data_IF_941730111064
#
_entry.id   IF_941730111064
#
_cell.length_a   1.000
_cell.length_b   1.000
_cell.length_c   1.000
_cell.angle_alpha   90.00
_cell.angle_beta   90.00
_cell.angle_gamma   90.00
#
_symmetry.space_group_name_H-M   'P 1'
#
loop_
_entity.id
_entity.type
_entity.pdbx_description
1 polymer ?
#
# COMPACT_ATOMS: atom_id res chain seq x y z
N UNK A 1 -8.29 -16.60 -14.56
CA UNK A 1 -7.51 -15.74 -14.08
C UNK A 1 -7.01 -16.53 -12.59
N UNK A 2 -5.60 -15.99 -11.94
CA UNK A 2 -5.45 -16.24 -10.79
C UNK A 2 -6.47 -15.34 -9.49
N UNK A 3 -6.97 -16.32 -9.35
CA UNK A 3 -8.07 -15.22 -7.60
C UNK A 3 -6.90 -15.04 -6.94
N UNK A 4 -7.95 -13.35 -6.50
CA UNK A 4 -7.23 -12.45 -6.18
C UNK A 4 -7.35 -13.05 -4.59
N UNK A 5 -6.11 -13.39 -3.82
CA UNK A 5 -6.22 -14.28 -2.74
C UNK A 5 -6.91 -12.71 -1.20
N UNK A 6 -6.59 -11.81 -1.42
CA UNK A 6 -7.08 -10.62 -0.61
C UNK A 6 -8.44 -10.74 -0.76
N UNK A 7 -9.26 -10.34 -1.48
CA UNK A 7 -10.54 -10.78 -1.73
C UNK A 7 -11.00 -11.47 -0.94
N UNK A 8 -10.29 -12.76 -1.00
CA UNK A 8 -11.24 -14.27 -0.66
C UNK A 8 -11.16 -13.79 1.01
N UNK A 9 -9.43 -13.30 1.23
CA UNK A 9 -9.27 -13.37 2.81
C UNK A 9 -10.23 -12.41 3.62
N UNK A 10 -10.37 -11.25 2.55
CA UNK A 10 -11.47 -10.32 3.12
C UNK A 10 -13.12 -10.75 3.62
N UNK A 11 -13.18 -11.04 2.28
CA UNK A 11 -14.84 -11.96 2.57
C UNK A 11 -14.94 -12.86 3.69
N UNK A 12 -13.98 -13.79 4.20
CA UNK A 12 -13.49 -14.75 5.29
C UNK A 12 -13.63 -13.39 6.36
N UNK A 13 -13.73 -12.52 7.15
CA UNK A 13 -13.39 -11.58 7.69
C UNK A 13 -11.48 -11.71 8.51
N UNK A 14 -11.01 -12.11 7.59
CA UNK A 14 -9.51 -12.51 7.81
C UNK A 14 -8.82 -11.34 7.32
N UNK A 15 -8.34 -10.80 8.32
CA UNK A 15 -7.33 -9.31 7.72
C UNK A 15 -6.15 -9.74 7.24
N UNK A 16 -5.65 -8.83 6.89
CA UNK A 16 -4.20 -9.29 5.55
C UNK A 16 -2.83 -8.65 6.12
N UNK A 17 -1.45 -8.96 5.71
CA UNK A 17 -0.38 -8.29 6.01
C UNK A 17 0.11 -7.43 4.46
N UNK A 18 0.10 -6.80 4.06
CA UNK A 18 1.34 -6.09 3.11
C UNK A 18 2.86 -6.18 3.39
N UNK A 19 3.53 -6.32 2.26
CA UNK A 19 4.72 -5.43 2.32
C UNK A 19 4.81 -4.37 1.49
N UNK A 20 6.26 -4.07 1.84
CA UNK A 20 6.45 -2.77 0.81
C UNK A 20 7.75 -2.26 0.10
N UNK A 21 7.42 -1.93 -0.82
CA UNK A 21 8.72 -2.29 -1.83
C UNK A 21 9.27 -0.86 -2.25
N UNK A 22 9.95 -0.51 -2.23
CA UNK A 22 11.04 1.44 -2.22
C UNK A 22 12.08 1.11 -3.00
N UNK A 23 12.93 0.10 -2.74
CA UNK A 23 14.38 -0.54 -3.49
C UNK A 23 13.90 -1.01 -5.00
N UNK A 24 14.56 -0.18 -5.70
CA UNK A 24 13.72 -0.52 -7.27
C UNK A 24 15.45 -1.89 -7.97
N UNK A 25 14.75 -3.10 -7.35
CA UNK A 25 15.50 -4.34 -7.25
C UNK A 25 14.77 -5.41 -7.15
N UNK A 26 14.66 -6.27 -8.42
CA UNK A 26 13.97 -7.50 -8.76
C UNK A 26 14.19 -8.64 -7.19
N UNK A 27 15.53 -9.00 -7.06
CA UNK A 27 15.88 -9.82 -6.11
C UNK A 27 15.61 -9.41 -4.82
N UNK A 28 15.32 -7.77 -4.05
CA UNK A 28 14.79 -7.69 -3.40
C UNK A 28 13.46 -8.02 -3.36
N UNK A 29 12.57 -7.70 -3.89
CA UNK A 29 11.33 -7.82 -4.50
C UNK A 29 10.99 -9.52 -3.86
N UNK A 30 11.90 -10.45 -4.78
CA UNK A 30 11.86 -11.87 -4.45
C UNK A 30 11.73 -12.69 -2.67
N UNK A 31 13.16 -11.68 -2.25
CA UNK A 31 13.04 -11.87 -1.26
C UNK A 31 12.32 -11.99 0.08
N UNK A 32 11.36 -10.26 -0.39
CA UNK A 32 10.06 -10.22 0.92
C UNK A 32 9.20 -10.75 0.19
N UNK A 33 8.72 -11.37 -1.32
CA UNK A 33 7.70 -12.31 -1.37
C UNK A 33 7.71 -13.63 -0.67
N UNK A 34 8.83 -14.00 -0.36
CA UNK A 34 8.92 -15.52 0.21
C UNK A 34 8.73 -15.33 1.55
N UNK A 35 8.48 -14.02 2.04
CA UNK A 35 8.34 -13.65 4.11
C UNK A 35 7.48 -14.30 4.55
N UNK A 36 5.88 -14.48 3.54
CA UNK A 36 4.57 -14.53 4.67
C UNK A 36 3.70 -13.56 4.31
N UNK A 37 4.03 -12.36 3.40
CA UNK A 37 2.95 -11.22 3.49
C UNK A 37 1.67 -12.00 2.26
N UNK A 38 0.86 -11.15 2.87
CA UNK A 38 0.00 -12.20 2.02
C UNK A 38 -0.67 -11.00 0.68
N UNK A 39 0.08 -10.08 0.37
CA UNK A 39 0.48 -8.61 -0.54
C UNK A 39 1.34 -8.31 -0.35
N UNK A 40 2.24 -8.17 -1.52
CA UNK A 40 3.03 -6.97 -1.23
C UNK A 40 3.26 -5.77 -2.75
N UNK A 41 3.45 -4.61 -2.30
CA UNK A 41 3.01 -3.24 -2.96
C UNK A 41 4.34 -2.70 -3.53
N UNK A 42 4.72 -2.58 -4.66
CA UNK A 42 5.52 -2.00 -5.07
C UNK A 42 4.62 -0.52 -5.39
N UNK A 43 5.88 0.23 -4.61
CA UNK A 43 6.19 1.82 -4.59
C UNK A 43 6.20 2.83 -5.56
N UNK A 44 5.56 2.90 -6.95
CA UNK A 44 5.91 4.09 -7.77
C UNK A 44 5.69 5.38 -7.57
N UNK A 45 5.60 5.79 -6.14
CA UNK A 45 5.46 7.28 -6.18
C UNK A 45 6.37 7.60 -5.45
N UNK A 46 7.00 6.94 -4.38
CA UNK A 46 8.32 7.60 -3.45
C UNK A 46 9.09 6.25 -3.34
N UNK A 47 9.34 4.69 -3.37
CA UNK A 47 10.21 4.24 -3.83
C UNK A 47 10.76 5.00 -5.11
N UNK A 48 12.31 4.57 -5.13
CA UNK A 48 13.39 4.72 -5.88
C UNK A 48 13.17 4.16 -7.38
N UNK A 49 11.66 3.92 -7.75
CA UNK A 49 11.19 2.80 -8.49
C UNK A 49 10.62 3.05 -9.76
N UNK A 50 10.90 3.28 -11.24
CA UNK A 50 10.13 3.38 -12.46
C UNK A 50 9.44 2.71 -12.57
N UNK A 51 8.50 2.92 -13.53
CA UNK A 51 7.94 1.38 -14.27
C UNK A 51 8.62 0.32 -15.24
N UNK A 52 9.83 0.07 -15.54
CA UNK A 52 10.74 -0.61 -15.96
C UNK A 52 11.02 -1.60 -14.45
N UNK A 53 11.76 -1.01 -13.64
CA UNK A 53 11.93 -1.73 -12.28
C UNK A 53 10.60 -2.50 -11.93
N UNK A 54 9.18 -2.06 -11.80
CA UNK A 54 8.18 -2.51 -11.46
C UNK A 54 7.76 -3.65 -11.83
N UNK A 55 7.51 -3.60 -13.37
CA UNK A 55 7.76 -4.44 -13.97
C UNK A 55 8.92 -5.83 -14.08
N UNK A 56 9.24 -5.71 -13.48
CA UNK A 56 11.03 -6.15 -13.23
C UNK A 56 10.79 -7.82 -11.39
N UNK A 57 10.09 -6.29 -10.70
CA UNK A 57 9.55 -6.62 -9.58
C UNK A 57 8.66 -7.47 -9.15
N UNK A 58 7.35 -7.05 -10.31
CA UNK A 58 6.15 -8.16 -10.23
C UNK A 58 6.64 -9.40 -11.08
N UNK A 59 7.66 -9.07 -11.45
CA UNK A 59 7.98 -10.69 -12.21
C UNK A 59 9.23 -11.82 -11.31
N UNK A 60 9.68 -10.81 -10.09
CA UNK A 60 10.04 -11.82 -9.49
C UNK A 60 9.34 -12.44 -7.94
N UNK A 61 8.70 -11.43 -8.12
CA UNK A 61 7.65 -11.93 -7.34
C UNK A 61 5.96 -13.42 -7.53
N UNK A 62 6.54 -13.18 -8.58
CA UNK A 62 5.42 -14.37 -9.72
C UNK A 62 5.64 -15.58 -8.57
N UNK A 63 6.68 -15.97 -8.31
CA UNK A 63 6.82 -17.74 -7.73
C UNK A 63 6.49 -17.89 -6.46
N UNK A 64 5.86 -16.82 -5.45
CA UNK A 64 5.88 -17.07 -4.23
C UNK A 64 4.75 -17.19 -3.85
N UNK A 65 3.39 -16.50 -4.75
CA UNK A 65 2.27 -16.66 -4.89
C UNK A 65 1.68 -15.59 -4.14
N UNK A 66 2.38 -13.98 -3.83
CA UNK A 66 2.32 -13.11 -2.60
C UNK A 66 1.09 -12.39 -3.63
N UNK A 67 0.40 -11.81 -3.52
CA UNK A 67 -0.67 -10.82 -4.51
C UNK A 67 0.23 -9.76 -4.45
N UNK A 68 0.46 -9.05 -6.06
CA UNK A 68 0.99 -7.97 -6.51
C UNK A 68 0.57 -6.85 -6.23
N UNK A 69 0.72 -5.61 -6.03
CA UNK A 69 -0.04 -4.55 -5.96
C UNK A 69 1.06 -3.48 -6.27
N UNK A 70 0.11 -2.27 -6.76
CA UNK A 70 1.00 -1.27 -7.03
C UNK A 70 0.72 0.32 -6.37
N UNK A 71 1.43 0.56 -5.86
CA UNK A 71 1.34 2.12 -5.36
C UNK A 71 1.56 3.00 -6.24
N UNK A 72 0.34 3.54 -7.12
CA UNK A 72 0.57 4.78 -8.38
C UNK A 72 1.41 5.96 -8.18
N UNK A 73 2.04 7.30 -8.67
CA UNK A 73 2.37 8.31 -8.69
C UNK A 73 1.49 8.91 -7.85
N UNK A 74 0.30 9.07 -9.39
CA UNK A 74 -0.92 10.10 -8.83
C UNK A 74 -2.02 9.36 -9.38
N UNK A 75 -3.28 9.97 -9.47
CA UNK A 75 -4.33 9.85 -10.34
C UNK A 75 -4.56 9.69 -11.99
N UNK A 76 -3.58 9.00 -12.18
CA UNK A 76 -3.01 9.27 -14.01
C UNK A 76 -3.95 7.70 -14.66
N UNK A 77 -4.51 7.86 -15.93
CA UNK A 77 -4.94 6.25 -16.33
C UNK A 77 -3.88 6.11 -16.79
N UNK A 78 -3.09 6.72 -17.28
CA UNK A 78 -1.67 5.65 -18.32
C UNK A 78 -1.09 5.43 -17.39
N UNK A 79 -0.28 5.48 -16.23
CA UNK A 79 0.36 4.76 -15.16
C UNK A 79 -0.24 3.74 -14.76
N UNK A 80 -2.08 3.91 -14.01
CA UNK A 80 -2.94 2.96 -13.57
C UNK A 80 -2.72 2.15 -14.80
N UNK A 81 -3.19 2.25 -15.70
CA UNK A 81 -3.56 1.32 -17.01
C UNK A 81 -2.11 0.51 -17.01
N UNK A 82 -0.33 0.77 -17.22
CA UNK A 82 0.73 0.18 -17.24
C UNK A 82 0.32 -0.61 -16.29
N UNK A 83 0.42 -0.34 -15.01
CA UNK A 83 0.45 -1.54 -13.82
C UNK A 83 -0.32 -2.63 -13.63
N UNK A 84 -1.23 -2.03 -14.39
CA UNK A 84 -2.39 -3.27 -14.05
C UNK A 84 -1.91 -4.13 -15.18
N UNK A 85 -1.54 -3.25 -16.55
CA UNK A 85 -1.72 -4.64 -17.91
C UNK A 85 0.11 -5.37 -17.67
N UNK A 86 0.62 -4.98 -16.64
CA UNK A 86 2.24 -5.32 -16.22
C UNK A 86 1.63 -6.52 -15.11
N UNK A 87 0.73 -6.66 -14.60
CA UNK A 87 0.08 -8.05 -13.80
C UNK A 87 -0.05 -7.15 -12.47
N UNK A 88 -0.09 -5.82 -11.82
CA UNK A 88 -0.71 -5.89 -10.83
C UNK A 88 -2.12 -6.45 -10.61
N UNK A 89 -2.32 -6.71 -9.17
CA UNK A 89 -3.48 -7.10 -9.03
C UNK A 89 -4.53 -6.49 -8.04
N UNK A 90 -3.83 -5.24 -7.94
CA UNK A 90 -4.23 -3.96 -7.38
C UNK A 90 -3.64 -2.43 -6.98
N UNK A 91 -4.24 -1.70 -6.99
CA UNK A 91 -3.62 -0.09 -7.17
C UNK A 91 -4.18 -0.03 -5.92
N UNK A 92 -3.49 0.86 -5.03
CA UNK A 92 -2.91 2.54 -4.25
C UNK A 92 -3.03 3.21 -4.67
N UNK A 93 -4.28 4.16 -4.71
CA UNK A 93 -3.75 5.74 -5.52
C UNK A 93 -3.50 6.78 -4.55
N UNK A 94 -2.64 7.54 -4.56
CA UNK A 94 -2.47 8.58 -3.72
C UNK A 94 -3.58 9.88 -3.95
N UNK A 95 -3.59 10.57 -2.74
CA UNK A 95 -3.93 11.98 -2.86
C UNK A 95 -5.47 11.89 -3.50
N UNK A 96 -6.71 11.17 -3.26
CA UNK A 96 -8.13 10.82 -3.55
C UNK A 96 -8.77 11.65 -2.57
N UNK A 97 -9.16 12.78 -2.91
CA UNK A 97 -9.74 14.19 -1.72
C UNK A 97 -11.39 13.95 -2.04
N UNK A 98 -12.13 13.59 -3.23
CA UNK A 98 -13.28 13.88 -3.91
C UNK A 98 -13.86 12.76 -4.17
N UNK A 99 -15.27 12.41 -4.25
CA UNK A 99 -15.73 11.23 -4.26
C UNK A 99 -15.66 10.70 -6.63
N UNK A 100 -15.74 12.14 -6.87
CA UNK A 100 -15.48 12.49 -8.32
C UNK A 100 -13.53 11.84 -8.52
N UNK A 101 -13.16 12.26 -8.04
CA UNK A 101 -11.71 11.33 -8.33
C UNK A 101 -11.50 9.86 -7.91
N UNK A 102 -12.57 9.11 -6.89
CA UNK A 102 -12.97 7.73 -6.37
C UNK A 102 -13.48 7.25 -7.80
N UNK A 103 -14.41 7.88 -8.25
CA UNK A 103 -15.12 7.22 -9.25
C UNK A 103 -14.15 7.32 -10.63
N UNK A 104 -13.21 8.32 -11.14
CA UNK A 104 -12.06 8.48 -11.74
C UNK A 104 -11.33 7.29 -11.32
N UNK A 105 -10.64 6.90 -10.54
CA UNK A 105 -10.04 6.03 -9.97
C UNK A 105 -10.72 4.22 -10.62
N UNK A 106 -11.83 4.19 -9.79
CA UNK A 106 -12.31 2.66 -10.22
C UNK A 106 -12.84 2.73 -11.90
N UNK A 107 -13.16 3.48 -12.36
CA UNK A 107 -12.68 3.81 -13.92
C UNK A 107 -11.90 3.54 -14.61
N UNK A 108 -10.56 3.62 -14.13
CA UNK A 108 -9.47 3.54 -14.80
C UNK A 108 -9.20 1.99 -14.46
N UNK A 109 -9.09 1.81 -13.41
CA UNK A 109 -9.24 0.57 -13.15
C UNK A 109 -9.89 -1.06 -13.83
N UNK A 110 -11.05 0.21 -14.35
CA UNK A 110 -12.22 -1.38 -14.86
C UNK A 110 -12.15 -1.17 -15.85
N UNK A 111 -12.19 -2.17 -16.72
CA UNK A 111 -12.79 -2.35 -18.38
C UNK A 111 -14.03 -2.30 -18.60
N UNK A 112 -14.89 -1.75 -19.51
CA UNK A 112 -16.09 -1.44 -19.99
C UNK A 112 -16.95 -2.96 -19.73
N UNK A 113 -18.55 -2.77 -19.24
CA UNK A 113 -19.20 -1.19 -18.59
C UNK A 113 -19.00 -0.40 -17.57
N UNK A 114 -18.01 -1.09 -16.76
CA UNK A 114 -17.91 -0.53 -15.51
C UNK A 114 -16.14 0.54 -15.17
N UNK A 115 -15.93 0.83 -16.87
CA UNK A 115 -14.57 2.08 -16.41
C UNK A 115 -14.45 2.23 -18.22
N UNK A 116 -13.34 2.84 -18.09
CA UNK A 116 -12.32 3.30 -19.01
C UNK A 116 -11.44 2.77 -19.77
N UNK A 117 -10.89 1.72 -19.02
CA UNK A 117 -9.66 1.06 -19.07
C UNK A 117 -9.44 0.44 -20.35
N UNK A 118 -8.79 0.72 -21.36
CA UNK A 118 -8.10 0.73 -22.48
C UNK A 118 -7.38 -1.12 -22.27
N UNK A 119 -7.88 -1.40 -23.84
CA UNK A 119 -7.55 -3.35 -23.47
C UNK A 119 -5.89 -3.56 -24.05
N UNK A 120 -5.52 -4.23 -23.13
CA UNK A 120 -3.75 -4.26 -23.84
C UNK A 120 -3.10 -5.60 -22.58
N UNK A 121 -3.94 -6.34 -21.97
CA UNK A 121 -2.86 -6.94 -20.92
C UNK A 121 -2.02 -7.77 -21.22
N UNK A 122 -0.96 -7.42 -21.60
CA UNK A 122 0.17 -7.92 -22.85
C UNK A 122 0.74 -9.34 -21.13
N UNK A 123 1.28 -8.74 -20.51
CA UNK A 123 2.03 -9.53 -19.63
C UNK A 123 1.02 -9.98 -18.43
N UNK A 124 -0.02 -9.05 -18.26
CA UNK A 124 -1.12 -9.73 -17.11
C UNK A 124 -2.12 -10.83 -17.84
N UNK A 125 -2.15 -11.04 -18.80
CA UNK A 125 -2.31 -12.17 -19.89
C UNK A 125 -1.70 -13.47 -19.62
N UNK A 126 -0.86 -13.15 -19.99
CA UNK A 126 0.39 -14.75 -19.21
C UNK A 126 1.05 -14.80 -17.90
N UNK A 127 0.72 -14.14 -16.82
CA UNK A 127 0.94 -13.89 -15.43
C UNK A 127 -0.50 -13.97 -14.77
N UNK A 128 -1.16 -13.97 -15.13
CA UNK A 128 -2.83 -13.99 -14.07
C UNK A 128 -3.49 -14.90 -14.88
N UNK A 129 -3.43 -15.30 -16.44
CA UNK A 129 -4.33 -16.49 -17.11
C UNK A 129 -4.87 -15.66 -18.35
N UNK A 130 -5.18 -16.63 -19.10
CA UNK A 130 -5.69 -15.88 -20.61
C UNK A 130 -7.44 -15.62 -20.38
N UNK A 131 -8.14 -15.82 -19.29
CA UNK A 131 -9.13 -15.42 -19.29
C UNK A 131 -9.27 -13.76 -18.48
N UNK A 132 -8.16 -13.42 -18.37
CA UNK A 132 -7.54 -12.43 -17.56
C UNK A 132 -8.76 -11.02 -17.55
N UNK A 133 -9.07 -10.79 -18.99
CA UNK A 133 -10.13 -9.72 -18.97
C UNK A 133 -11.73 -9.62 -18.53
N UNK A 134 -11.90 -11.00 -18.74
CA UNK A 134 -13.13 -11.69 -18.36
C UNK A 134 -13.36 -11.67 -17.18
N UNK A 135 -12.61 -11.51 -15.71
CA UNK A 135 -12.68 -11.73 -14.40
C UNK A 135 -11.57 -10.36 -13.87
N UNK A 136 -11.35 -9.60 -14.53
CA UNK A 136 -10.27 -8.46 -13.93
C UNK A 136 -11.02 -7.38 -13.34
N UNK A 137 -12.20 -6.89 -13.80
CA UNK A 137 -13.08 -6.11 -13.01
C UNK A 137 -13.82 -6.58 -11.91
N UNK A 138 -13.15 -7.43 -11.63
CA UNK A 138 -14.02 -8.41 -9.81
C UNK A 138 -12.57 -8.71 -9.23
N UNK A 139 -11.80 -8.74 -9.92
CA UNK A 139 -10.88 -9.64 -9.20
C UNK A 139 -9.39 -8.10 -8.60
N UNK A 140 -9.32 -7.25 -9.93
CA UNK A 140 -8.35 -6.18 -9.59
C UNK A 140 -8.89 -5.21 -8.10
N UNK A 141 -7.99 -5.27 -7.46
CA UNK A 141 -8.43 -4.30 -6.13
C UNK A 141 -8.08 -2.65 -6.12
N UNK A 142 -9.05 -2.16 -5.91
CA UNK A 142 -8.87 -0.59 -6.13
C UNK A 142 -9.18 0.11 -4.68
N UNK A 143 -7.75 0.58 -4.63
CA UNK A 143 -8.21 1.47 -2.53
C UNK A 143 -7.45 2.59 -3.27
N UNK A 144 -8.31 3.99 -2.57
CA UNK A 144 -8.28 5.42 -2.70
C UNK A 144 -7.35 5.52 -1.42
N UNK A 145 -6.16 6.02 -1.42
CA UNK A 145 -5.03 6.75 -0.11
C UNK A 145 -6.61 7.97 0.71
N UNK A 146 -6.46 7.74 2.00
CA UNK A 146 -7.15 9.33 2.39
C UNK A 146 -6.15 9.82 3.32
N UNK A 147 -5.62 10.47 2.97
CA UNK A 147 -4.42 11.12 3.26
C UNK A 147 -4.13 12.66 3.70
N UNK A 148 -5.50 13.70 3.39
CA UNK A 148 -5.28 14.95 3.47
C UNK A 148 -6.61 15.40 4.28
N UNK A 149 -6.37 16.76 4.48
CA UNK A 149 -7.59 17.12 5.13
C UNK A 149 -8.73 17.40 4.54
N UNK A 150 -8.51 17.60 3.12
CA UNK A 150 -10.28 17.51 2.12
C UNK A 150 -10.20 15.77 2.22
N UNK A 151 -9.70 15.06 1.97
CA UNK A 151 -9.81 13.77 1.54
C UNK A 151 -10.29 13.11 2.92
N UNK A 152 -10.14 13.52 4.47
CA UNK A 152 -10.74 12.73 5.58
C UNK A 152 -12.80 14.07 5.85
N UNK A 153 -12.55 15.22 5.35
CA UNK A 153 -13.76 15.99 5.21
C UNK A 153 -14.58 15.23 4.35
N UNK A 154 -14.13 14.15 3.24
CA UNK A 154 -15.08 13.95 2.50
C UNK A 154 -15.19 12.33 2.55
N UNK A 155 -14.43 11.83 3.26
CA UNK A 155 -14.17 10.42 3.70
C UNK A 155 -15.56 9.15 3.58
N UNK A 156 -16.62 9.75 3.88
CA UNK A 156 -18.21 9.27 3.89
C UNK A 156 -18.47 9.02 2.09
N UNK A 157 -18.31 10.20 1.42
CA UNK A 157 -18.59 10.27 0.13
C UNK A 157 -17.95 9.55 -1.09
N UNK A 158 -16.41 9.34 -0.45
CA UNK A 158 -15.18 8.43 -1.37
C UNK A 158 -15.80 6.99 -0.28
N UNK A 159 -15.93 6.77 0.41
CA UNK A 159 -16.35 5.74 0.83
C UNK A 159 -17.48 5.30 -0.02
N UNK A 160 -18.27 5.86 -0.02
CA UNK A 160 -19.57 5.62 -0.93
C UNK A 160 -19.66 5.22 -2.35
N UNK A 161 -18.04 5.26 -2.73
CA UNK A 161 -18.01 5.01 -4.29
C UNK A 161 -18.44 3.55 -4.74
N UNK A 162 -19.54 3.73 -5.81
CA UNK A 162 -19.70 2.20 -6.35
C UNK A 162 -18.20 1.55 -7.18
N UNK A 163 -17.76 0.36 -7.03
CA UNK A 163 -16.58 -0.10 -7.50
C UNK A 163 -15.15 0.28 -6.63
N UNK A 164 -15.21 0.74 -5.81
CA UNK A 164 -14.17 1.23 -5.11
C UNK A 164 -13.88 0.14 -3.87
N UNK A 165 -13.11 -0.86 -3.93
CA UNK A 165 -12.67 -1.67 -3.14
C UNK A 165 -12.67 -1.41 -1.44
N UNK A 166 -11.66 -0.01 -1.41
CA UNK A 166 -11.08 0.38 -0.34
C UNK A 166 -10.93 1.72 -0.07
N UNK A 167 -10.56 1.86 1.46
CA UNK A 167 -9.29 2.89 1.87
C UNK A 167 -8.37 2.75 2.59
N UNK A 168 -7.28 3.72 2.33
CA UNK A 168 -5.70 2.89 2.58
C UNK A 168 -5.69 4.60 3.18
N UNK A 169 -4.95 4.34 4.56
CA UNK A 169 -4.35 5.62 5.46
C UNK A 169 -3.00 5.70 5.49
N UNK A 170 -2.28 6.68 4.91
CA UNK A 170 -1.35 7.79 4.48
C UNK A 170 -1.28 8.27 6.21
N UNK A 171 -0.68 7.61 7.04
CA UNK A 171 -0.46 8.67 8.21
C UNK A 171 0.10 9.75 8.29
N UNK A 172 1.39 9.33 7.17
CA UNK A 172 2.27 10.63 7.21
C UNK A 172 1.72 12.11 7.17
N UNK A 173 1.47 11.68 5.33
CA UNK A 173 0.37 12.85 4.77
C UNK A 173 -0.88 13.07 5.31
N UNK A 174 -1.25 12.43 6.07
CA UNK A 174 -2.41 12.98 7.09
C UNK A 174 -2.29 13.47 7.88
N UNK A 175 -1.52 13.20 8.83
CA UNK A 175 -0.67 14.30 9.82
C UNK A 175 -0.50 15.57 9.65
N UNK A 176 0.28 15.87 8.35
CA UNK A 176 0.64 17.07 7.40
C UNK A 176 -0.47 17.89 7.68
N UNK A 177 -1.79 17.00 7.16
CA UNK A 177 -2.92 17.54 6.67
C UNK A 177 -3.61 18.23 7.80
N UNK A 178 -4.12 16.82 8.80
CA UNK A 178 -5.19 17.40 10.03
C UNK A 178 -3.83 18.12 10.79
N UNK A 179 -2.94 17.96 11.35
CA UNK A 179 -1.52 18.48 12.13
C UNK A 179 -1.68 20.09 11.35
N UNK A 180 -1.34 20.34 10.35
CA UNK A 180 -1.28 22.13 9.82
C UNK A 180 -0.31 22.47 10.88
N UNK A 181 1.02 21.77 10.67
CA UNK A 181 2.19 21.94 10.47
C UNK A 181 2.77 21.58 12.17
N UNK A 182 1.44 21.25 12.59
CA UNK A 182 2.13 21.26 14.72
C UNK A 182 2.33 19.97 14.74
N UNK A 183 2.39 19.12 13.93
CA UNK A 183 2.76 17.39 14.24
C UNK A 183 4.14 16.97 13.30
N UNK A 184 5.01 16.58 13.23
CA UNK A 184 5.67 16.05 12.65
C UNK A 184 5.28 14.93 11.52
N UNK A 185 5.01 14.75 10.30
CA UNK A 185 4.77 13.51 10.05
C UNK A 185 5.39 11.94 10.22
N UNK A 186 4.61 11.12 10.15
CA UNK A 186 5.44 10.03 10.45
C UNK A 186 4.11 8.84 10.51
N UNK A 187 4.65 7.38 10.69
CA UNK A 187 3.92 6.31 11.55
C UNK A 187 3.22 6.19 12.65
N UNK A 188 2.57 5.26 13.09
CA UNK A 188 2.40 4.44 14.28
C UNK A 188 1.95 5.97 15.51
N UNK A 189 0.66 6.61 15.08
CA UNK A 189 0.65 8.38 15.86
C UNK A 189 -0.22 7.50 17.03
N UNK A 190 0.01 8.34 17.80
CA UNK A 190 -0.41 7.93 19.12
C UNK A 190 -0.49 9.40 19.97
N UNK A 191 -0.86 10.32 18.73
CA UNK A 191 -2.02 11.69 19.55
C UNK A 191 -3.36 11.19 19.43
N UNK A 192 -4.08 11.73 20.09
CA UNK A 192 -5.75 11.49 20.66
C UNK A 192 -6.34 12.00 19.38
N UNK A 193 -5.44 12.91 18.58
CA UNK A 193 -6.60 13.70 17.38
C UNK A 193 -6.17 12.72 16.27
N UNK A 194 -4.83 12.09 15.87
CA UNK A 194 -4.91 11.32 15.18
C UNK A 194 -5.46 9.81 15.12
N UNK A 195 -5.44 9.61 16.59
CA UNK A 195 -6.50 8.20 16.52
C UNK A 195 -7.60 8.37 16.46
N UNK A 196 -8.15 9.39 17.00
CA UNK A 196 -9.81 9.68 16.33
C UNK A 196 -10.00 9.60 14.88
N UNK A 197 -9.04 10.61 14.25
CA UNK A 197 -9.05 10.43 12.80
C UNK A 197 -8.85 9.01 12.09
N UNK A 198 -7.70 8.08 12.34
CA UNK A 198 -7.42 7.17 11.83
C UNK A 198 -8.84 6.16 12.02
N UNK A 199 -9.53 6.22 13.38
CA UNK A 199 -10.71 5.58 13.69
C UNK A 199 -12.11 6.09 12.62
N UNK A 200 -12.73 7.30 12.70
CA UNK A 200 -13.34 7.87 11.74
C UNK A 200 -13.25 7.50 10.67
N UNK A 201 -12.20 7.25 9.73
CA UNK A 201 -11.71 6.54 8.56
C UNK A 201 -12.27 4.93 8.20
N UNK A 202 -11.65 4.59 9.74
CA UNK A 202 -11.70 3.21 9.46
C UNK A 202 -13.73 2.61 9.48
N UNK A 203 -14.27 4.05 10.34
CA UNK A 203 -15.89 3.83 10.55
C UNK A 203 -16.42 4.14 9.13
N UNK A 204 -16.08 5.28 8.46
CA UNK A 204 -16.69 5.62 7.30
C UNK A 204 -16.57 4.25 6.14
N UNK A 205 -15.44 3.78 5.98
CA UNK A 205 -14.96 2.48 4.99
C UNK A 205 -16.00 1.65 5.53
N UNK A 206 -16.13 0.99 7.01
CA UNK A 206 -17.08 -0.42 7.37
C UNK A 206 -18.87 0.42 7.23
N UNK A 207 -19.16 1.29 7.41
CA UNK A 207 -20.29 1.45 7.25
C UNK A 207 -20.88 1.36 6.10
N UNK A 208 -19.94 1.70 5.04
CA UNK A 208 -20.20 1.72 3.33
C UNK A 208 -19.61 0.02 2.83
N UNK A 209 -19.32 -0.38 3.94
CA UNK A 209 -19.12 -1.98 3.68
C UNK A 209 -17.66 -1.68 2.46
N UNK A 210 -16.55 -1.41 2.81
CA UNK A 210 -15.49 -0.87 2.12
C UNK A 210 -14.03 -1.62 3.21
N UNK A 211 -13.00 -2.15 2.48
CA UNK A 211 -11.92 -2.40 2.75
C UNK A 211 -11.44 -1.46 3.63
N UNK A 212 -10.95 -1.60 5.03
CA UNK A 212 -10.27 -0.26 5.94
C UNK A 212 -8.43 -0.83 5.26
N UNK A 213 -7.83 0.01 5.46
CA UNK A 213 -6.07 -0.60 4.95
C UNK A 213 -5.75 0.36 5.88
N UNK A 214 -4.82 0.41 7.00
CA UNK A 214 -3.64 1.04 7.53
C UNK A 214 -2.53 1.12 7.03
N UNK A 215 -1.24 1.98 6.78
CA UNK A 215 0.54 1.85 6.91
C UNK A 215 0.80 2.18 8.05
N UNK A 216 1.32 0.79 8.61
CA UNK A 216 2.04 1.32 9.96
C UNK A 216 3.74 1.36 9.90
N UNK A 217 4.62 1.91 11.13
CA UNK A 217 5.66 1.89 10.82
C UNK A 217 6.16 0.22 11.55
N UNK A 218 5.61 -0.12 12.37
CA UNK A 218 6.16 -1.18 13.26
C UNK A 218 4.99 -2.57 13.19
N UNK A 219 5.16 -3.88 13.41
CA UNK A 219 4.74 -4.74 13.70
C UNK A 219 3.38 -4.77 14.94
N UNK A 220 3.96 -4.15 15.95
CA UNK A 220 2.89 -3.79 16.69
C UNK A 220 1.73 -3.24 16.89
N UNK A 221 2.30 -2.03 16.12
CA UNK A 221 1.00 -0.75 15.25
C UNK A 221 -0.20 -1.67 14.35
N UNK A 222 0.84 -1.96 13.67
CA UNK A 222 -0.30 -2.77 13.32
C UNK A 222 -1.07 -4.06 13.34
N UNK A 223 -0.51 -4.98 14.53
CA UNK A 223 -1.31 -5.52 15.15
C UNK A 223 -2.27 -4.72 16.06
N UNK A 224 -2.28 -3.66 16.45
CA UNK A 224 -3.18 -2.80 17.01
C UNK A 224 -4.65 -2.24 16.19
N UNK A 225 -4.24 -1.61 15.27
CA UNK A 225 -4.64 -1.57 13.97
C UNK A 225 -5.70 -3.02 13.56
N UNK A 226 -5.35 -4.05 13.35
CA UNK A 226 -6.19 -5.52 13.29
C UNK A 226 -7.20 -5.41 14.30
N UNK A 227 -6.21 -5.24 15.75
CA UNK A 227 -7.61 -4.92 16.64
C UNK A 227 -8.37 -4.08 16.96
N UNK A 228 -8.54 -3.18 16.01
CA UNK A 228 -9.78 -2.07 16.07
C UNK A 228 -10.40 -2.00 14.38
N UNK A 229 -9.99 -3.26 13.85
CA UNK A 229 -10.89 -3.90 13.13
C UNK A 229 -10.61 -3.62 11.34
N UNK A 230 -9.37 -3.26 11.15
CA UNK A 230 -8.57 -3.14 9.78
C UNK A 230 -8.44 -4.28 8.91
N UNK A 231 -8.79 -4.61 8.28
CA UNK A 231 -8.80 -5.47 7.05
C UNK A 231 -7.53 -5.76 6.73
N UNK A 232 -6.73 -4.99 6.19
CA UNK A 232 -4.92 -5.31 5.42
C UNK A 232 -4.00 -3.97 6.71
N UNK A 233 -3.34 -4.36 6.88
CA UNK A 233 -2.14 -3.45 7.37
C UNK A 233 -0.73 -3.47 6.66
N UNK A 234 -0.16 -2.73 6.63
CA UNK A 234 1.37 -2.51 6.31
C UNK A 234 2.50 -2.69 6.91
N UNK A 235 3.48 -3.11 7.13
CA UNK A 235 4.35 -3.19 8.14
C UNK A 235 5.82 -2.61 7.56
N UNK A 236 5.96 -1.55 7.50
CA UNK A 236 7.14 -1.26 7.39
C UNK A 236 7.71 -1.08 6.18
N UNK A 237 8.86 -1.07 5.20
CA UNK A 237 9.40 -1.41 4.02
C UNK A 237 10.65 -1.99 4.02
N UNK A 238 10.89 -2.23 2.77
CA UNK A 238 12.62 -3.22 2.46
C UNK A 238 13.75 -2.22 3.29
N UNK A 239 13.92 -0.70 2.78
CA UNK A 239 14.64 -0.09 3.22
C UNK A 239 14.87 0.66 4.33
N UNK A 240 13.47 0.40 5.43
CA UNK A 240 13.77 0.56 6.85
C UNK A 240 13.84 -0.41 7.74
N UNK A 241 13.45 -1.74 6.77
CA UNK A 241 13.99 -2.73 7.29
C UNK A 241 15.81 -3.71 7.14
N UNK A 242 16.20 -3.08 5.95
CA UNK A 242 17.54 -3.04 6.09
C UNK A 242 18.08 -2.62 6.99
N UNK A 243 18.28 -1.04 6.88
CA UNK A 243 18.58 -0.11 7.83
C UNK A 243 18.96 -0.73 8.98
N UNK A 244 17.64 -0.64 9.84
CA UNK A 244 17.33 -1.37 11.45
C UNK A 244 18.40 -2.77 11.53
N UNK A 245 18.05 -3.75 10.51
CA UNK A 245 18.95 -4.94 10.31
C UNK A 245 20.50 -4.60 10.05
N UNK A 246 21.19 -4.09 9.58
CA UNK A 246 22.04 -3.30 9.23
C UNK A 246 22.95 -2.77 10.12
N UNK A 247 22.63 -1.48 11.10
CA UNK A 247 22.45 -0.61 12.36
C UNK A 247 22.79 -1.60 13.70
N UNK A 248 21.51 -2.51 13.64
CA UNK A 248 21.77 -3.38 14.56
C UNK A 248 22.74 -4.51 14.93
N UNK A 249 23.19 -4.58 13.36
CA UNK A 249 24.62 -5.71 13.30
C UNK A 249 25.35 -5.10 13.43
N UNK A 250 25.85 -4.35 12.87
CA UNK A 250 27.04 -3.35 12.78
C UNK A 250 27.22 -2.61 15.04
N UNK A 251 26.23 -2.26 15.21
CA UNK A 251 26.33 -1.83 16.79
C UNK A 251 26.66 -3.25 17.62
N UNK A 252 25.92 -4.19 17.28
CA UNK A 252 26.30 -5.22 18.28
C UNK A 252 27.56 -6.11 18.15
N UNK A 253 28.49 -5.75 16.66
CA UNK A 253 29.59 -5.95 16.65
C UNK A 253 30.88 -5.19 17.50
N UNK A 254 30.40 -4.02 17.33
CA UNK A 254 30.93 -2.73 17.94
C UNK A 254 31.31 -2.79 19.60
N UNK A 255 29.77 -3.25 19.94
CA UNK A 255 29.76 -3.93 21.60
C UNK A 255 30.71 -4.33 21.86
N UNK A 256 30.51 -5.62 21.02
CA UNK A 256 31.46 -6.74 21.01
C UNK A 256 33.05 -6.95 21.53
N UNK A 257 33.78 -5.68 20.06
CA UNK A 257 35.02 -5.51 20.56
C UNK A 257 35.55 -4.17 21.23
N UNK A 258 34.24 -3.95 22.15
CA UNK A 258 34.56 -2.48 23.49
C UNK A 258 35.22 -1.21 22.67
N UNK A 259 34.64 -1.25 21.34
CA UNK A 259 35.28 -0.08 20.47
C UNK A 259 34.21 1.43 20.63
N UNK A 260 34.11 1.92 22.11
CA UNK A 260 33.80 3.12 22.55
C UNK A 260 33.86 4.18 21.66
N UNK A 261 34.78 4.26 20.62
CA UNK A 261 35.24 5.54 19.85
C UNK A 261 34.25 5.75 18.44
N UNK A 262 33.39 4.78 18.08
CA UNK A 262 32.71 5.16 17.27
C UNK A 262 31.46 5.51 17.78
N UNK A 263 30.85 6.96 17.60
CA UNK A 263 29.21 7.60 17.52
C UNK A 263 28.58 7.59 16.69
N UNK A 264 28.26 6.26 15.85
CA UNK A 264 27.69 6.19 14.58
C UNK A 264 26.40 7.36 14.94
N UNK A 265 27.05 8.56 14.02
CA UNK A 265 25.51 9.44 13.96
C UNK A 265 24.25 8.66 13.45
N UNK A 266 23.65 8.46 14.23
CA UNK A 266 22.28 7.97 13.73
C UNK A 266 21.67 9.39 13.96
N UNK A 267 21.39 9.53 12.24
CA UNK A 267 20.23 9.89 12.18
C UNK A 267 18.81 10.20 12.57
N UNK A 268 18.67 10.51 13.49
CA UNK A 268 17.55 10.76 14.55
C UNK A 268 16.51 10.89 13.88
N UNK A 269 16.41 11.40 12.79
CA UNK A 269 15.19 12.29 11.99
C UNK A 269 14.66 10.80 10.80
N UNK A 270 15.30 10.08 10.83
CA UNK A 270 14.26 8.98 9.98
C UNK A 270 12.83 8.50 10.13
N UNK A 271 12.24 9.47 10.65
CA UNK A 271 10.81 9.88 11.31
C UNK A 271 9.95 10.02 9.77
N UNK A 272 10.41 10.36 8.56
CA UNK A 272 9.74 9.94 7.57
C UNK A 272 10.85 9.12 6.07
N UNK A 273 9.76 8.35 6.42
CA UNK A 273 10.22 7.00 4.79
C UNK A 273 11.27 5.48 5.19
#
# INVERSE_FOLDING_TARGET
>A
MIENKLKKNWSNNKATLNGWLSIPNAFTAEIMAEQGYDSITVDVQHGVIDFSDCVSMLQAMRASGVVPISRVPWLDPAIIMKVLDAGSMGVICPMVNTKSQAEELVSYCKYPPHGVRSFGPTRANISLGANYWKEANQNIVCLAMIETQEAYDNVEEIASTPGLDGLYIGPADLTLGLGKGKLAPGFDREEPEMIEATKNILAAAKKNNKIAALHCGTPEYAAKGVQWGFDMVTISNDVRLLISASSSSVKKFRNLMNDDNTEIKSNKDSSSY
#
